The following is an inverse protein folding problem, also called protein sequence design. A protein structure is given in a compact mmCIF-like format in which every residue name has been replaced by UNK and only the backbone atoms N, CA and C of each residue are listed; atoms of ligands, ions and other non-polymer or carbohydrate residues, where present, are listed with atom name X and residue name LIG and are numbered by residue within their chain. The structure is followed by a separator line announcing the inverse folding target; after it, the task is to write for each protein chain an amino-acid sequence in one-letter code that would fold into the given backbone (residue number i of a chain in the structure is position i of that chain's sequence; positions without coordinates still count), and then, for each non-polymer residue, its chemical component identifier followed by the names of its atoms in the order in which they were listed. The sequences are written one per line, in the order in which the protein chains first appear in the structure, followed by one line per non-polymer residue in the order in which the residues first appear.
data_IF_217616611175
#
_entry.id   IF_217616611175
#
_cell.length_a   1.000
_cell.length_b   1.000
_cell.length_c   1.000
_cell.angle_alpha   90.00
_cell.angle_beta   90.00
_cell.angle_gamma   90.00
#
_symmetry.space_group_name_H-M   'P 1'
#
loop_
_entity.id
_entity.type
_entity.pdbx_description
1 polymer ?
#
# COMPACT_ATOMS: atom_id res chain seq x y z
N UNK A 1 -15.57 7.62 -13.63
CA UNK A 1 -16.19 7.54 -13.98
C UNK A 1 -17.34 6.37 -13.89
N UNK A 2 -18.72 5.94 -13.70
CA UNK A 2 -19.24 5.05 -12.95
C UNK A 2 -19.88 4.83 -13.85
N UNK A 3 -20.68 3.25 -14.57
CA UNK A 3 -20.45 2.65 -15.11
C UNK A 3 -21.95 1.44 -14.58
N UNK A 4 -22.69 1.54 -14.68
CA UNK A 4 -24.33 0.47 -14.52
C UNK A 4 -24.67 -0.22 -15.12
N UNK A 5 -24.60 -1.66 -14.97
CA UNK A 5 -24.98 -2.69 -15.64
C UNK A 5 -26.35 -3.04 -15.34
N UNK A 6 -27.89 -3.12 -16.06
CA UNK A 6 -28.80 -3.10 -15.84
C UNK A 6 -28.99 -4.83 -16.15
N UNK A 7 -29.55 -5.85 -15.40
CA UNK A 7 -30.14 -6.84 -15.32
C UNK A 7 -31.28 -7.07 -14.91
N UNK A 8 -32.22 -8.00 -15.32
CA UNK A 8 -34.16 -7.89 -15.49
C UNK A 8 -34.47 -8.81 -14.46
N UNK A 9 -35.88 -8.58 -13.61
CA UNK A 9 -36.06 -8.94 -12.52
C UNK A 9 -37.22 -10.62 -12.60
N UNK A 10 -36.74 -11.04 -12.29
CA UNK A 10 -38.26 -12.02 -11.42
C UNK A 10 -38.26 -12.30 -9.67
N UNK A 11 -39.50 -12.05 -9.28
CA UNK A 11 -40.28 -12.54 -8.37
C UNK A 11 -39.73 -12.64 -6.83
N UNK A 12 -41.07 -12.26 -6.07
CA UNK A 12 -41.36 -11.41 -5.04
C UNK A 12 -40.36 -11.97 -3.65
N UNK A 13 -38.89 -11.80 -3.14
CA UNK A 13 -38.43 -11.81 -2.04
C UNK A 13 -38.84 -10.67 -1.41
N UNK A 14 -38.57 -9.96 0.02
CA UNK A 14 -38.87 -9.22 0.42
C UNK A 14 -37.50 -8.39 0.22
N UNK A 15 -37.38 -7.61 -0.64
CA UNK A 15 -36.23 -6.59 -0.80
C UNK A 15 -35.19 -6.13 0.43
N UNK A 16 -34.75 -6.79 1.28
CA UNK A 16 -33.82 -6.11 2.11
C UNK A 16 -32.65 -5.24 1.29
N UNK A 17 -32.96 -4.00 1.35
CA UNK A 17 -31.88 -3.08 0.61
C UNK A 17 -30.71 -3.48 0.46
N UNK A 18 -30.29 -3.50 -0.53
CA UNK A 18 -28.68 -3.97 -1.26
C UNK A 18 -27.94 -2.69 -0.93
N UNK A 19 -27.39 -2.33 0.74
CA UNK A 19 -26.57 -1.65 1.13
C UNK A 19 -25.47 -1.72 0.17
N UNK A 20 -25.60 -0.14 -0.37
CA UNK A 20 -24.84 0.54 -1.34
C UNK A 20 -23.04 0.33 -1.33
N UNK A 21 -22.82 -0.25 -1.33
CA UNK A 21 -21.04 -0.61 -1.22
C UNK A 21 -20.98 0.41 -2.04
N UNK A 22 -20.39 1.82 -1.01
CA UNK A 22 -19.86 2.69 -1.73
C UNK A 22 -18.03 2.30 -1.60
N UNK A 23 -17.45 1.87 -2.66
CA UNK A 23 -16.53 1.85 -2.70
C UNK A 23 -15.31 3.36 -3.48
N UNK A 24 -14.18 3.43 -2.87
CA UNK A 24 -13.47 4.72 -3.21
C UNK A 24 -12.22 4.15 -3.59
N UNK A 25 -11.48 4.28 -4.81
CA UNK A 25 -10.72 4.17 -5.64
C UNK A 25 -10.00 5.62 -6.42
N UNK A 26 -8.75 6.25 -5.52
CA UNK A 26 -7.86 6.45 -6.46
C UNK A 26 -7.08 6.18 -7.12
N UNK A 27 -6.38 6.00 -8.33
CA UNK A 27 -5.21 5.47 -8.91
C UNK A 27 -3.21 6.16 -8.76
N UNK A 28 -4.12 7.81 -7.91
CA UNK A 28 -2.83 8.22 -7.45
C UNK A 28 -2.32 8.38 -6.73
N UNK A 29 -2.74 7.90 -5.31
CA UNK A 29 -2.59 7.53 -3.96
C UNK A 29 -1.45 6.41 -4.31
N UNK A 30 -1.29 5.44 -4.92
CA UNK A 30 -0.19 4.52 -4.71
C UNK A 30 1.13 5.35 -4.84
N UNK A 31 1.35 5.80 -6.45
CA UNK A 31 2.46 6.68 -6.60
C UNK A 31 2.93 7.63 -5.75
N UNK A 32 1.74 8.60 -4.96
CA UNK A 32 2.03 9.59 -4.29
C UNK A 32 2.41 9.01 -3.34
N UNK A 33 2.28 7.50 -2.34
CA UNK A 33 2.54 7.39 -1.41
C UNK A 33 4.48 7.23 -1.33
N UNK A 34 4.81 6.65 -2.49
CA UNK A 34 5.87 5.88 -2.60
C UNK A 34 6.48 7.11 -3.07
N UNK A 35 6.07 8.38 -3.70
CA UNK A 35 6.96 9.57 -3.94
C UNK A 35 7.66 10.09 -2.68
N UNK A 36 6.27 10.48 -1.54
CA UNK A 36 6.68 10.55 -0.05
C UNK A 36 7.54 9.73 0.78
N UNK A 37 7.52 8.74 1.03
CA UNK A 37 7.99 7.66 1.39
C UNK A 37 9.95 8.05 0.45
N UNK A 38 10.01 8.53 -0.63
CA UNK A 38 11.67 8.48 -1.30
C UNK A 38 12.13 9.71 -0.72
N UNK A 39 10.96 10.62 -0.18
CA UNK A 39 11.36 12.27 0.03
C UNK A 39 11.66 11.95 2.05
N UNK A 40 10.83 11.59 2.41
CA UNK A 40 11.44 10.87 4.15
C UNK A 40 12.67 10.41 3.81
N UNK A 41 12.96 9.26 3.01
CA UNK A 41 14.54 8.52 2.96
C UNK A 41 15.49 9.45 2.58
N UNK A 42 15.37 10.79 1.79
CA UNK A 42 16.55 11.61 1.32
C UNK A 42 16.42 12.44 2.43
N UNK A 43 15.50 12.73 3.30
CA UNK A 43 15.00 14.08 4.71
C UNK A 43 15.59 13.02 5.60
N UNK A 44 16.11 11.72 5.78
CA UNK A 44 16.60 10.94 6.90
C UNK A 44 15.60 10.93 8.10
N UNK A 45 14.10 10.89 7.37
CA UNK A 45 12.69 11.14 8.60
C UNK A 45 12.14 10.03 8.05
N UNK A 46 11.89 9.28 9.54
CA UNK A 46 11.49 8.47 9.95
C UNK A 46 12.14 6.91 9.38
N UNK A 47 13.35 7.25 9.28
CA UNK A 47 14.34 5.69 8.93
C UNK A 47 14.46 5.30 10.20
N UNK A 48 14.44 3.98 9.86
CA UNK A 48 14.44 3.12 10.78
C UNK A 48 15.50 2.30 10.95
N UNK A 49 16.03 1.98 9.84
CA UNK A 49 17.10 1.47 9.16
C UNK A 49 18.14 1.96 8.44
N UNK A 50 19.46 1.58 8.49
CA UNK A 50 20.59 2.04 7.72
C UNK A 50 21.29 0.94 6.94
N UNK A 51 21.27 1.01 5.63
CA UNK A 51 22.26 -0.36 5.00
C UNK A 51 23.51 0.16 4.59
N UNK A 52 24.55 -0.77 5.59
CA UNK A 52 25.73 -0.23 4.94
C UNK A 52 26.00 -1.03 3.84
N UNK A 53 26.65 -0.29 2.59
CA UNK A 53 26.98 -0.69 1.33
C UNK A 53 28.40 -0.62 0.65
N UNK A 54 29.32 -1.30 1.32
CA UNK A 54 31.08 -0.53 0.99
C UNK A 54 31.03 0.40 1.86
N UNK A 55 31.34 1.62 1.14
CA UNK A 55 31.42 3.31 1.67
C UNK A 55 30.51 3.66 1.95
N UNK A 56 28.95 3.25 1.78
CA UNK A 56 27.91 4.02 1.44
C UNK A 56 26.93 3.71 2.72
N UNK A 57 26.37 5.20 3.33
CA UNK A 57 25.42 4.83 4.05
C UNK A 57 23.86 4.90 3.59
N UNK A 58 23.05 4.25 3.72
CA UNK A 58 21.74 4.23 3.30
C UNK A 58 20.76 4.45 4.04
N UNK A 59 19.99 5.20 4.65
CA UNK A 59 19.07 5.68 5.43
C UNK A 59 17.74 4.80 4.79
N UNK A 60 17.08 3.95 5.19
CA UNK A 60 15.79 3.73 4.69
C UNK A 60 14.75 3.33 5.73
N UNK A 61 13.77 3.01 5.39
CA UNK A 61 12.20 2.41 6.18
C UNK A 61 11.73 0.29 6.11
N UNK A 62 12.54 -0.11 7.16
CA UNK A 62 12.34 -2.02 7.12
C UNK A 62 11.40 -2.27 6.49
N UNK A 63 9.96 -1.37 6.19
CA UNK A 63 8.59 -1.97 6.06
C UNK A 63 8.63 -1.62 4.48
N UNK A 64 9.10 -0.56 4.26
CA UNK A 64 9.39 -0.68 2.43
C UNK A 64 9.94 -1.75 1.92
N UNK A 65 11.30 -1.43 2.78
CA UNK A 65 12.59 -2.59 2.22
C UNK A 65 11.76 -4.13 2.47
N UNK A 66 11.38 -4.57 3.40
CA UNK A 66 10.67 -5.66 3.39
C UNK A 66 9.67 -6.24 2.98
N UNK A 67 8.64 -5.24 2.21
CA UNK A 67 7.37 -5.23 1.18
C UNK A 67 7.75 -5.12 -0.49
N UNK A 68 9.54 -4.91 -0.97
CA UNK A 68 9.65 -5.22 -2.10
C UNK A 68 10.70 -6.38 -2.40
N UNK A 69 11.16 -6.98 -0.96
CA UNK A 69 12.40 -7.94 -1.05
C UNK A 69 12.05 -8.82 -0.13
N UNK A 70 11.83 -10.26 -0.27
CA UNK A 70 10.93 -11.49 0.30
C UNK A 70 12.39 -11.87 1.33
N UNK A 71 13.33 -11.48 0.63
CA UNK A 71 15.00 -11.69 1.55
C UNK A 71 14.81 -10.41 2.24
N UNK A 72 14.96 -9.85 2.77
CA UNK A 72 14.44 -8.54 3.52
C UNK A 72 13.44 -8.68 4.76
N UNK A 73 12.52 -8.97 4.11
CA UNK A 73 11.53 -9.23 5.22
C UNK A 73 12.08 -10.60 6.42
N UNK A 74 12.27 -11.55 5.70
CA UNK A 74 12.33 -12.57 6.43
C UNK A 74 14.06 -12.03 7.74
N UNK A 75 15.02 -11.56 7.17
CA UNK A 75 15.57 -10.67 8.07
C UNK A 75 15.34 -9.93 8.79
N UNK A 76 14.24 -8.54 8.16
CA UNK A 76 13.81 -8.00 9.60
C UNK A 76 12.71 -8.60 10.38
N UNK A 77 12.17 -9.67 9.98
CA UNK A 77 11.05 -10.51 10.62
C UNK A 77 12.01 -11.02 11.49
N UNK A 78 13.22 -11.86 11.12
CA UNK A 78 13.93 -12.58 12.37
C UNK A 78 14.88 -12.03 13.65
N UNK A 79 15.11 -10.63 13.45
CA UNK A 79 15.79 -9.84 14.71
C UNK A 79 14.68 -9.28 15.38
N UNK A 80 13.53 -9.94 15.34
CA UNK A 80 12.69 -9.46 16.34
C UNK A 80 12.39 -10.60 17.92
#
# INVERSE_FOLDING_TARGET
MFRDCAGELDDEAVAKPKEAMLEFADDRIPPMVLHSLNMMRKNRTFCDVVLHVGNVDVPCHRAVLAAVSPHLMQLFTADD
#
